data_IF_052557796878
#
_entry.id   IF_052557796878
#
_cell.length_a   1.000
_cell.length_b   1.000
_cell.length_c   1.000
_cell.angle_alpha   90.00
_cell.angle_beta   90.00
_cell.angle_gamma   90.00
#
_symmetry.space_group_name_H-M   'P 1'
#
loop_
_entity.id
_entity.type
_entity.pdbx_description
1 polymer ?
#
# COMPACT_ATOMS: atom_id res chain seq x y z
N UNK A 1 6.39 -5.27 19.06
CA UNK A 1 6.81 -6.31 18.03
C UNK A 1 7.64 -5.28 17.33
N UNK A 2 8.23 -6.65 16.27
CA UNK A 2 9.29 -6.71 15.75
C UNK A 2 9.02 -5.99 14.03
N UNK A 3 10.27 -5.16 13.57
CA UNK A 3 9.94 -4.37 12.92
C UNK A 3 9.81 -5.98 11.36
N UNK A 4 8.83 -5.39 10.32
CA UNK A 4 8.57 -6.27 9.25
C UNK A 4 8.41 -5.54 8.05
N UNK A 5 8.91 -6.36 6.82
CA UNK A 5 8.89 -5.69 5.78
C UNK A 5 8.01 -6.75 4.62
N UNK A 6 7.05 -6.09 4.33
CA UNK A 6 6.29 -6.72 3.18
C UNK A 6 6.59 -6.82 1.65
N UNK A 7 6.87 -7.56 1.35
CA UNK A 7 7.18 -8.28 -0.06
C UNK A 7 6.05 -8.79 -0.94
N UNK A 8 5.62 -7.80 -2.03
CA UNK A 8 4.21 -8.42 -2.32
C UNK A 8 3.95 -8.28 -3.88
N UNK A 9 3.08 -9.75 -4.57
CA UNK A 9 2.88 -8.84 -6.01
C UNK A 9 2.00 -8.05 -6.06
N UNK A 10 1.93 -7.16 -7.28
CA UNK A 10 0.74 -6.31 -7.54
C UNK A 10 -0.39 -6.51 -8.02
N UNK A 11 -0.28 -8.34 -8.05
CA UNK A 11 -1.55 -8.70 -8.67
C UNK A 11 -3.11 -8.73 -7.89
N UNK A 12 -2.43 -8.92 -7.13
CA UNK A 12 -3.47 -8.77 -5.48
C UNK A 12 -4.64 -9.85 -5.64
N UNK A 13 -4.43 -10.85 -6.01
CA UNK A 13 -5.07 -12.31 -6.57
C UNK A 13 -5.20 -13.31 -5.53
N UNK A 14 -5.27 -13.16 -4.23
CA UNK A 14 -4.89 -13.97 -3.15
C UNK A 14 -6.26 -13.97 -2.25
N UNK A 15 -6.70 -15.12 -1.95
CA UNK A 15 -7.77 -15.91 -1.42
C UNK A 15 -7.46 -14.87 0.39
N UNK A 16 -7.11 -14.64 0.56
CA UNK A 16 -6.46 -14.03 2.01
C UNK A 16 -7.10 -12.54 1.79
N UNK A 17 -6.96 -12.25 0.85
CA UNK A 17 -7.34 -10.25 0.78
C UNK A 17 -9.16 -10.21 0.44
N UNK A 18 -9.36 -10.49 1.74
CA UNK A 18 -10.85 -10.78 2.15
C UNK A 18 -11.78 -9.18 2.37
N UNK A 19 -11.20 -7.96 2.99
CA UNK A 19 -11.98 -7.10 3.52
C UNK A 19 -11.50 -5.64 2.66
N UNK A 20 -12.21 -4.65 3.22
CA UNK A 20 -11.55 -3.44 2.42
C UNK A 20 -10.51 -3.19 3.56
N UNK A 21 -10.21 -3.61 4.53
CA UNK A 21 -8.85 -2.90 5.26
C UNK A 21 -7.91 -3.58 5.08
N UNK A 22 -7.76 -4.71 4.12
CA UNK A 22 -6.43 -5.56 3.61
C UNK A 22 -6.39 -4.89 2.44
N UNK A 23 -6.92 -4.06 1.54
CA UNK A 23 -7.00 -3.43 0.43
C UNK A 23 -6.38 -2.48 0.44
N UNK A 24 -7.14 -1.20 1.37
CA UNK A 24 -6.66 -0.49 1.60
C UNK A 24 -4.85 -0.30 2.34
N UNK A 25 -4.47 -1.07 3.24
CA UNK A 25 -3.47 -1.35 3.10
C UNK A 25 -2.53 -1.45 2.63
N UNK A 26 -2.54 -2.05 1.82
CA UNK A 26 -1.46 -1.86 0.35
C UNK A 26 -1.61 -1.55 -0.99
N UNK A 27 -2.80 -0.31 -0.57
CA UNK A 27 -2.89 -0.08 -2.24
C UNK A 27 -3.52 1.38 -1.94
N UNK A 28 -2.98 2.05 -0.39
CA UNK A 28 -3.23 3.54 -0.38
C UNK A 28 -1.60 3.92 0.03
N UNK A 29 -1.57 5.32 0.85
CA UNK A 29 -0.75 5.73 1.47
C UNK A 29 -0.66 5.71 2.94
N UNK A 30 -1.10 4.29 3.16
CA UNK A 30 -0.75 3.37 4.64
C UNK A 30 0.51 2.51 4.30
N UNK A 31 0.51 1.65 2.95
CA UNK A 31 2.05 1.21 2.58
C UNK A 31 2.80 1.85 2.06
N UNK A 32 4.20 2.21 2.70
CA UNK A 32 4.86 3.50 2.88
C UNK A 32 6.31 2.27 2.13
N UNK A 33 6.40 2.72 0.77
CA UNK A 33 7.21 1.87 -0.02
C UNK A 33 8.79 1.64 0.90
N UNK A 34 9.30 0.96 0.62
CA UNK A 34 10.70 0.32 1.01
C UNK A 34 11.88 1.74 0.83
N UNK A 35 12.00 2.03 -0.89
CA UNK A 35 12.81 3.15 -1.19
C UNK A 35 12.51 4.44 -0.33
N UNK A 36 11.60 4.63 -0.14
CA UNK A 36 11.02 6.08 1.08
C UNK A 36 11.79 5.65 2.06
N UNK A 37 11.49 4.71 2.85
CA UNK A 37 11.79 4.63 4.14
C UNK A 37 13.75 4.62 4.19
N UNK A 38 14.06 3.49 3.15
CA UNK A 38 15.77 3.38 3.22
C UNK A 38 16.81 5.06 2.73
N UNK A 39 15.55 6.01 1.98
CA UNK A 39 16.01 7.23 1.46
C UNK A 39 16.08 8.15 2.69
N UNK A 40 14.70 8.01 3.74
CA UNK A 40 14.75 8.85 4.71
C UNK A 40 15.83 8.49 5.39
N UNK A 41 16.32 6.93 6.26
CA UNK A 41 17.26 6.38 7.27
C UNK A 41 18.66 6.84 6.78
N UNK A 42 18.58 7.01 4.92
CA UNK A 42 20.29 7.46 5.10
C UNK A 42 20.89 9.08 5.31
N UNK A 43 19.66 9.77 4.85
CA UNK A 43 19.26 11.26 4.82
C UNK A 43 19.26 11.23 6.40
N UNK A 44 19.14 10.67 7.26
CA UNK A 44 19.76 10.38 8.94
C UNK A 44 20.38 10.08 9.17
N UNK A 45 21.09 9.51 8.81
CA UNK A 45 22.24 8.95 9.19
C UNK A 45 23.33 10.16 8.73
N UNK A 46 22.27 10.89 7.66
CA UNK A 46 24.20 11.61 7.08
C UNK A 46 23.84 13.29 8.16
N UNK A 47 22.99 13.88 8.12
CA UNK A 47 22.24 15.19 8.86
C UNK A 47 22.41 15.15 10.09
N UNK A 48 22.87 13.66 11.10
CA UNK A 48 22.36 13.48 12.38
C UNK A 48 20.44 13.52 12.98
N UNK A 49 20.25 12.81 14.09
CA UNK A 49 19.51 12.71 14.84
C UNK A 49 17.96 13.87 14.61
N UNK A 50 19.02 15.31 14.83
CA UNK A 50 17.52 16.42 15.02
C UNK A 50 17.07 16.63 13.08
N UNK A 51 17.71 16.16 12.48
CA UNK A 51 16.61 16.30 11.33
C UNK A 51 16.19 15.41 10.77
N UNK A 52 16.12 14.16 11.04
CA UNK A 52 15.24 12.99 11.24
C UNK A 52 13.54 13.73 11.50
N UNK A 53 13.11 14.62 10.93
CA UNK A 53 12.18 15.38 11.12
C UNK A 53 10.91 14.52 10.18
N UNK A 54 11.43 14.15 9.09
CA UNK A 54 10.44 13.13 7.75
C UNK A 54 10.00 11.78 8.37
N UNK A 55 10.99 11.24 9.35
CA UNK A 55 10.50 9.87 9.80
C UNK A 55 9.51 10.32 10.65
N UNK A 56 9.98 11.07 12.18
CA UNK A 56 8.87 11.66 12.54
C UNK A 56 7.34 11.99 11.99
N UNK A 57 7.50 12.81 11.03
CA UNK A 57 6.40 13.37 10.56
C UNK A 57 5.24 12.30 9.57
N UNK A 58 5.89 11.51 9.42
CA UNK A 58 5.61 9.92 8.91
C UNK A 58 4.59 9.40 10.17
N UNK A 59 4.78 9.93 11.48
CA UNK A 59 3.96 8.73 12.38
C UNK A 59 3.91 10.13 13.23
N UNK A 60 4.10 11.28 13.37
CA UNK A 60 3.75 12.26 14.51
C UNK A 60 2.56 13.04 14.36
N UNK A 61 1.90 13.36 13.31
CA UNK A 61 0.70 14.10 13.18
C UNK A 61 -0.85 13.05 12.57
N UNK A 62 -1.42 12.63 13.91
CA UNK A 62 -2.84 12.50 14.42
C UNK A 62 -2.96 10.68 14.01
N UNK A 63 -3.55 9.94 14.85
CA UNK A 63 -3.96 8.52 14.84
C UNK A 63 -5.18 8.54 13.63
N UNK A 64 -5.40 9.35 13.26
CA UNK A 64 -6.83 9.58 12.65
C UNK A 64 -6.50 8.98 11.04
N UNK A 65 -5.86 10.13 10.77
CA UNK A 65 -4.91 9.98 9.54
C UNK A 65 -5.08 8.45 9.08
N UNK A 66 -4.01 7.97 9.94
CA UNK A 66 -3.96 6.30 9.51
C UNK A 66 -5.30 5.79 9.25
N UNK A 67 -5.85 5.73 10.38
CA UNK A 67 -7.21 5.13 10.61
C UNK A 67 -8.49 5.72 8.97
N UNK A 68 -8.18 6.56 8.91
CA UNK A 68 -8.60 7.66 7.52
C UNK A 68 -8.69 6.58 6.19
N UNK A 69 -7.05 6.36 6.04
CA UNK A 69 -6.47 5.85 5.01
C UNK A 69 -7.40 3.87 4.43
N UNK A 70 -7.55 3.56 5.93
CA UNK A 70 -8.31 2.28 5.97
C UNK A 70 -10.00 2.48 5.42
N UNK A 71 -10.23 3.05 5.22
CA UNK A 71 -11.71 3.61 5.12
C UNK A 71 -12.07 4.31 4.33
N UNK A 72 -10.96 4.32 3.20
CA UNK A 72 -11.04 5.47 2.34
C UNK A 72 -12.58 4.28 0.82
N UNK A 73 -12.96 4.68 0.48
CA UNK A 73 -13.72 3.87 -1.06
C UNK A 73 -13.08 2.64 -1.26
N UNK A 74 -14.00 1.64 -2.13
CA UNK A 74 -12.69 0.33 -2.39
C UNK A 74 -12.62 0.95 -4.27
N UNK A 75 -11.36 1.25 -4.23
CA UNK A 75 -11.04 2.06 -5.14
C UNK A 75 -9.64 0.87 -6.21
N UNK A 76 -9.98 0.37 -7.20
CA UNK A 76 -8.63 -0.07 -7.62
C UNK A 76 -7.33 0.62 -8.07
N UNK A 77 -6.48 0.14 -7.60
CA UNK A 77 -4.80 1.57 -7.21
C UNK A 77 -4.19 0.63 -7.92
N UNK A 78 -4.55 -0.83 -7.98
CA UNK A 78 -3.27 -1.88 -8.55
C UNK A 78 -2.95 -1.12 -9.73
N UNK A 79 -1.10 -1.10 -9.91
CA UNK A 79 -0.40 -0.66 -11.09
C UNK A 79 -1.03 -1.33 -12.42
N UNK A 80 -1.48 -2.32 -12.39
CA UNK A 80 -1.52 -2.91 -13.53
C UNK A 80 -3.11 -2.52 -14.22
N UNK A 81 -3.74 -1.90 -13.60
CA UNK A 81 -5.04 -1.49 -14.42
C UNK A 81 -4.71 -0.09 -15.18
N UNK A 82 -4.68 0.69 -13.85
CA UNK A 82 -4.69 2.43 -14.49
C UNK A 82 -6.23 2.59 -14.66
N UNK A 83 -7.52 2.43 -13.75
CA UNK A 83 -8.75 2.74 -13.92
C UNK A 83 -9.39 3.70 -12.97
N UNK A 84 -8.63 3.16 -11.98
CA UNK A 84 -9.49 3.95 -10.64
C UNK A 84 -10.65 3.55 -9.96
N UNK A 85 -11.43 2.91 -10.88
CA UNK A 85 -12.78 2.52 -10.40
C UNK A 85 -13.02 2.23 -9.03
N UNK A 86 -13.88 2.42 -8.57
CA UNK A 86 -14.41 2.54 -7.74
C UNK A 86 -15.91 1.36 -7.24
N UNK A 87 -15.85 0.51 -6.39
CA UNK A 87 -16.61 -0.87 -6.08
C UNK A 87 -17.55 -0.80 -4.44
N UNK A 88 -18.30 -1.34 -5.00
CA UNK A 88 -19.35 -0.91 -3.47
C UNK A 88 -18.91 -2.12 -2.46
N UNK A 89 -18.34 -3.24 -2.53
CA UNK A 89 -18.16 -4.31 -2.11
C UNK A 89 -16.84 -5.38 -2.72
N UNK A 90 -15.93 -5.77 -1.56
CA UNK A 90 -14.99 -7.07 -1.71
C UNK A 90 -14.69 -7.21 -3.02
N UNK A 91 -16.19 -8.47 -3.22
CA UNK A 91 -16.01 -9.27 -4.67
C UNK A 91 -15.88 -8.93 -5.84
N UNK A 92 -16.89 -7.87 -5.81
CA UNK A 92 -16.64 -7.13 -7.28
C UNK A 92 -15.27 -6.71 -6.93
N UNK A 93 -14.56 -6.07 -6.58
CA UNK A 93 -13.27 -5.70 -6.84
C UNK A 93 -12.52 -6.75 -7.03
N UNK A 94 -12.19 -7.66 -6.11
CA UNK A 94 -11.45 -9.21 -6.86
C UNK A 94 -11.99 -9.53 -7.97
N UNK A 95 -13.14 -10.01 -8.50
CA UNK A 95 -13.53 -10.17 -9.37
C UNK A 95 -13.01 -9.05 -11.11
N UNK A 96 -12.96 -7.55 -10.78
CA UNK A 96 -11.85 -7.14 -11.29
C UNK A 96 -10.62 -7.22 -11.48
N UNK A 97 -9.95 -7.39 -10.14
CA UNK A 97 -8.57 -7.53 -10.57
C UNK A 97 -7.93 -9.00 -11.03
N UNK A 98 -8.96 -9.68 -10.41
CA UNK A 98 -8.58 -11.29 -11.36
C UNK A 98 -8.70 -11.39 -12.56
N UNK A 99 -9.27 -10.43 -13.32
CA UNK A 99 -9.40 -10.54 -14.87
C UNK A 99 -7.82 -9.80 -15.43
N UNK A 100 -7.09 -9.16 -14.51
CA UNK A 100 -5.77 -8.45 -15.16
C UNK A 100 -4.67 -9.52 -14.98
N UNK A 101 -4.81 -10.56 -13.89
CA UNK A 101 -3.78 -11.02 -13.76
C UNK A 101 -4.16 -12.53 -14.80
N UNK A 102 -4.62 -13.01 -15.69
CA UNK A 102 -4.79 -13.70 -17.13
C UNK A 102 -4.35 -13.28 -17.65
N UNK A 103 -3.88 -12.48 -18.23
CA UNK A 103 -3.17 -11.70 -19.05
C UNK A 103 -1.88 -11.47 -18.76
N UNK A 104 -0.96 -12.10 -17.32
CA UNK A 104 0.37 -11.57 -17.51
C UNK A 104 1.50 -12.40 -17.81
N UNK A 105 1.62 -12.96 -18.84
CA UNK A 105 2.38 -14.22 -19.79
C UNK A 105 4.12 -13.51 -19.39
N UNK A 106 4.21 -14.25 -18.08
CA UNK A 106 5.78 -13.86 -18.02
C UNK A 106 6.45 -14.48 -19.25
N UNK A 107 7.24 -13.67 -19.76
CA UNK A 107 8.35 -14.12 -21.13
C UNK A 107 9.28 -14.87 -19.76
N UNK A 108 9.25 -15.96 -19.75
CA UNK A 108 10.72 -16.62 -19.46
C UNK A 108 12.00 -16.20 -20.11
#
# INVERSE_FOLDING_TARGET
>A
EPLHLHIISQDFDAPSLKSKRHWNTFTTDYFIEAHTVEGLVRTAAESGPAECYPLLALTADDPSRWASLLKVPLTCRTPLCGCKATFSNMPALKAHVSKLTKHVTWPI
#
